data_IF_680799444567
#
_entry.id   IF_680799444567
#
_cell.length_a   1.000
_cell.length_b   1.000
_cell.length_c   1.000
_cell.angle_alpha   90.00
_cell.angle_beta   90.00
_cell.angle_gamma   90.00
#
_symmetry.space_group_name_H-M   'P 1'
#
loop_
_entity.id
_entity.type
_entity.pdbx_description
1 polymer ?
#
# COMPACT_ATOMS: atom_id res chain seq x y z
N UNK A 1 31.92 21.72 -6.16
CA UNK A 1 30.75 20.99 -5.60
C UNK A 1 29.96 19.94 -6.93
N UNK A 2 29.75 20.75 -7.77
CA UNK A 2 29.13 20.46 -9.32
C UNK A 2 29.90 19.26 -10.03
N UNK A 3 31.22 19.51 -10.02
CA UNK A 3 32.13 18.72 -11.11
C UNK A 3 32.50 17.62 -10.34
N UNK A 4 32.28 17.11 -9.14
CA UNK A 4 32.91 15.76 -8.93
C UNK A 4 31.76 14.43 -9.03
N UNK A 5 30.09 15.12 -8.92
CA UNK A 5 29.58 14.55 -9.13
C UNK A 5 29.46 13.63 -10.73
N UNK A 6 30.14 14.46 -12.02
CA UNK A 6 30.26 14.48 -13.26
C UNK A 6 31.13 13.44 -12.88
N UNK A 7 32.41 13.49 -12.22
CA UNK A 7 33.78 12.55 -13.16
C UNK A 7 33.10 10.94 -11.71
N UNK A 8 32.32 10.82 -11.24
CA UNK A 8 31.98 9.64 -10.57
C UNK A 8 30.47 8.66 -12.00
N UNK A 9 29.92 9.71 -12.51
CA UNK A 9 29.33 9.31 -13.40
C UNK A 9 30.24 8.57 -14.86
N UNK A 10 31.10 9.28 -14.96
CA UNK A 10 31.98 8.73 -16.44
C UNK A 10 32.87 7.42 -16.15
N UNK A 11 33.47 7.32 -14.32
CA UNK A 11 33.77 6.57 -14.23
C UNK A 11 33.10 5.13 -13.98
N UNK A 12 31.99 5.17 -13.49
CA UNK A 12 30.98 3.98 -13.51
C UNK A 12 31.11 3.45 -14.59
N UNK A 13 30.27 4.51 -15.68
CA UNK A 13 30.28 4.34 -17.14
C UNK A 13 31.57 3.05 -17.76
N UNK A 14 32.50 3.61 -17.52
CA UNK A 14 34.33 2.94 -18.05
C UNK A 14 34.21 1.73 -17.39
N UNK A 15 33.59 1.21 -16.29
CA UNK A 15 33.68 -0.36 -15.29
C UNK A 15 32.81 -0.88 -16.00
N UNK A 16 31.45 -0.29 -16.29
CA UNK A 16 30.81 -1.21 -17.28
C UNK A 16 30.65 -1.74 -18.54
N UNK A 17 31.45 -1.43 -19.25
CA UNK A 17 31.78 -1.38 -20.83
C UNK A 17 33.20 -2.40 -20.44
N UNK A 18 34.31 -2.05 -19.96
CA UNK A 18 35.29 -2.82 -19.12
C UNK A 18 35.26 -4.14 -18.86
N UNK A 19 33.74 -4.40 -17.71
CA UNK A 19 33.42 -5.95 -17.19
C UNK A 19 32.62 -6.62 -18.48
N UNK A 20 32.20 -5.36 -18.89
CA UNK A 20 30.94 -6.36 -20.49
C UNK A 20 31.55 -7.13 -21.48
N UNK A 21 33.05 -6.33 -21.97
CA UNK A 21 34.19 -6.95 -22.85
C UNK A 21 34.76 -8.07 -22.42
N UNK A 22 35.00 -8.51 -21.17
CA UNK A 22 35.94 -9.34 -20.62
C UNK A 22 35.11 -10.83 -20.87
N UNK A 23 33.48 -10.79 -20.68
CA UNK A 23 32.54 -11.57 -20.63
C UNK A 23 32.14 -12.42 -22.14
N UNK A 24 32.16 -11.39 -22.76
CA UNK A 24 32.07 -11.83 -24.65
C UNK A 24 33.27 -12.64 -25.11
N UNK A 25 34.43 -12.54 -24.44
CA UNK A 25 35.30 -13.04 -25.66
C UNK A 25 36.00 -14.49 -25.07
N UNK A 26 35.02 -15.30 -23.71
CA UNK A 26 35.89 -16.05 -23.52
C UNK A 26 34.87 -17.47 -23.67
N UNK A 27 33.81 -17.22 -24.61
CA UNK A 27 32.21 -18.66 -24.63
C UNK A 27 31.94 -18.88 -26.36
N UNK A 28 33.28 -18.92 -27.02
CA UNK A 28 33.35 -19.40 -28.29
C UNK A 28 33.52 -20.96 -28.30
N UNK A 29 32.47 -21.48 -27.79
CA UNK A 29 33.08 -23.01 -27.25
C UNK A 29 31.64 -23.90 -26.97
N UNK A 30 30.73 -24.20 -27.41
CA UNK A 30 30.05 -24.78 -27.47
C UNK A 30 28.24 -24.87 -27.95
N UNK A 31 27.77 -24.73 -28.63
CA UNK A 31 26.51 -24.60 -29.10
C UNK A 31 25.63 -25.55 -29.00
N UNK A 32 25.07 -26.06 -27.26
CA UNK A 32 24.19 -26.54 -27.04
C UNK A 32 22.67 -25.69 -27.01
N UNK A 33 21.75 -25.82 -27.63
CA UNK A 33 20.64 -24.72 -27.89
C UNK A 33 19.87 -24.86 -26.35
N UNK A 34 20.64 -23.77 -25.78
CA UNK A 34 19.42 -24.03 -24.37
C UNK A 34 18.58 -22.32 -24.92
N UNK A 35 17.55 -23.08 -25.30
CA UNK A 35 16.19 -21.86 -24.85
C UNK A 35 16.33 -20.58 -24.33
N UNK A 36 16.19 -19.35 -24.99
CA UNK A 36 15.79 -17.99 -23.59
C UNK A 36 15.09 -18.94 -22.91
N UNK A 37 15.23 -19.20 -21.59
CA UNK A 37 14.41 -19.18 -20.20
C UNK A 37 14.12 -17.68 -19.98
N UNK A 38 12.74 -17.17 -20.98
CA UNK A 38 12.19 -16.21 -20.79
C UNK A 38 11.54 -15.84 -19.40
N UNK A 39 12.54 -15.13 -18.52
CA UNK A 39 12.04 -15.31 -17.17
C UNK A 39 11.17 -14.05 -17.11
N UNK A 40 9.75 -14.70 -17.55
CA UNK A 40 8.91 -13.70 -17.81
C UNK A 40 8.68 -13.25 -15.87
N UNK A 41 8.96 -11.49 -16.26
CA UNK A 41 8.87 -10.97 -14.85
C UNK A 41 7.01 -10.79 -14.82
N UNK A 42 6.64 -11.63 -13.66
CA UNK A 42 5.22 -11.30 -13.75
C UNK A 42 5.01 -10.25 -12.56
N UNK A 43 4.79 -9.27 -13.72
CA UNK A 43 4.30 -8.04 -13.32
C UNK A 43 3.08 -8.15 -12.73
N UNK A 44 3.64 -7.86 -10.87
CA UNK A 44 2.21 -7.98 -10.05
C UNK A 44 1.41 -6.58 -10.62
N UNK A 45 -0.02 -7.36 -10.48
CA UNK A 45 -1.24 -6.87 -11.18
C UNK A 45 -1.60 -5.83 -9.99
N UNK A 46 -1.52 -4.69 -9.87
CA UNK A 46 -2.07 -3.92 -8.80
C UNK A 46 -3.72 -3.49 -9.26
N UNK A 47 -4.29 -2.90 -7.91
CA UNK A 47 -5.42 -1.96 -8.21
C UNK A 47 -5.00 -1.18 -7.01
N UNK A 48 -6.29 -0.09 -7.85
CA UNK A 48 -6.36 1.34 -7.46
C UNK A 48 -7.49 1.43 -6.23
N UNK A 49 -6.91 2.61 -5.37
CA UNK A 49 -8.48 2.71 -4.36
C UNK A 49 -8.33 3.77 -4.06
N UNK A 50 -9.79 4.52 -3.72
CA UNK A 50 -9.58 5.78 -2.87
C UNK A 50 -9.94 5.06 -1.29
N UNK A 51 -9.20 6.12 -0.46
CA UNK A 51 -8.89 5.73 1.02
C UNK A 51 -9.97 7.38 1.71
N UNK A 52 -10.95 7.44 2.27
CA UNK A 52 -11.50 8.55 2.54
C UNK A 52 -11.02 8.23 4.26
N UNK A 53 -10.88 9.11 5.11
CA UNK A 53 -11.18 9.22 6.26
C UNK A 53 -12.14 10.17 6.99
N UNK A 54 -13.08 10.09 7.56
CA UNK A 54 -14.09 10.99 7.93
C UNK A 54 -14.50 11.37 9.16
N UNK A 55 -13.97 11.99 9.58
CA UNK A 55 -13.81 12.45 11.16
C UNK A 55 -15.25 12.79 11.53
N UNK A 56 -16.09 12.90 11.41
CA UNK A 56 -17.64 12.96 11.53
C UNK A 56 -18.25 14.45 12.10
N UNK A 57 -17.10 15.55 12.11
CA UNK A 57 -17.35 16.82 13.36
C UNK A 57 -16.96 16.48 14.55
N UNK A 58 -16.72 15.08 14.81
CA UNK A 58 -15.99 15.15 16.40
C UNK A 58 -14.60 15.77 16.44
N UNK A 59 -13.85 16.08 15.76
CA UNK A 59 -13.19 17.02 16.09
C UNK A 59 -12.85 18.44 14.93
N UNK A 60 -12.10 19.35 14.86
CA UNK A 60 -12.18 20.14 13.81
C UNK A 60 -10.77 19.78 13.04
N UNK A 61 -10.89 18.72 12.35
CA UNK A 61 -10.67 18.27 11.14
C UNK A 61 -11.40 17.74 10.20
N UNK A 62 -10.68 18.02 8.77
CA UNK A 62 -11.49 18.37 7.12
C UNK A 62 -11.21 16.30 6.84
N UNK A 63 -12.33 16.14 6.59
CA UNK A 63 -12.03 14.76 5.60
C UNK A 63 -10.80 14.82 4.67
N UNK A 64 -10.12 13.77 4.89
CA UNK A 64 -8.80 13.52 3.90
C UNK A 64 -9.53 12.29 3.14
N UNK A 65 -9.04 12.52 1.64
CA UNK A 65 -9.39 11.41 0.42
C UNK A 65 -7.98 11.26 -0.05
N UNK A 66 -7.76 10.20 -0.24
CA UNK A 66 -6.19 9.42 -0.39
C UNK A 66 -6.63 8.37 -1.62
N UNK A 67 -5.59 8.20 -2.56
CA UNK A 67 -5.54 7.82 -3.37
C UNK A 67 -3.89 6.64 -3.24
N UNK A 68 -4.60 5.69 -3.40
CA UNK A 68 -3.11 4.40 -3.14
C UNK A 68 -3.46 3.06 -4.29
N UNK A 69 -2.94 2.40 -4.31
CA UNK A 69 -2.15 0.96 -5.32
C UNK A 69 -1.94 0.50 -4.73
N UNK A 70 -2.04 -0.70 -4.52
CA UNK A 70 -1.71 -2.04 -3.52
C UNK A 70 -2.04 -3.24 -4.46
N UNK A 71 -1.33 -4.61 -4.29
CA UNK A 71 -1.11 -5.61 -5.21
C UNK A 71 -2.42 -6.07 -5.19
N UNK A 72 -2.58 -6.60 -6.09
CA UNK A 72 -4.10 -7.33 -6.21
C UNK A 72 -4.20 -8.99 -5.10
N UNK A 73 -5.11 -8.69 -3.96
CA UNK A 73 -5.36 -9.51 -3.51
C UNK A 73 -4.86 -8.80 -2.11
N UNK A 74 -4.52 -7.94 -1.92
CA UNK A 74 -4.48 -7.27 -0.71
C UNK A 74 -5.67 -7.07 0.12
N UNK A 75 -5.31 -6.46 1.49
CA UNK A 75 -6.81 -6.10 2.35
C UNK A 75 -6.48 -4.49 1.93
N UNK A 76 -7.92 -4.32 2.54
CA UNK A 76 -8.12 -2.73 2.71
C UNK A 76 -7.37 -2.01 3.92
N UNK A 77 -6.75 -3.18 5.23
CA UNK A 77 -5.93 -3.00 6.43
C UNK A 77 -4.47 -2.35 5.16
N UNK A 78 -3.84 -3.43 4.47
CA UNK A 78 -2.65 -3.19 4.11
C UNK A 78 -3.01 -1.66 3.03
N UNK A 79 -4.27 -1.25 2.17
CA UNK A 79 -4.70 -0.03 1.14
C UNK A 79 -4.13 1.25 2.67
N UNK A 80 -5.03 1.06 3.68
CA UNK A 80 -4.74 2.05 4.77
C UNK A 80 -3.50 1.80 5.12
N UNK A 81 -2.90 1.24 5.37
CA UNK A 81 -1.74 1.54 6.20
C UNK A 81 -0.48 2.03 4.85
N UNK A 82 -0.44 1.65 3.76
CA UNK A 82 -0.32 2.51 2.81
C UNK A 82 -0.74 3.91 2.60
N UNK A 83 -1.51 4.51 2.73
CA UNK A 83 -2.23 5.64 2.53
C UNK A 83 -1.85 6.39 3.78
N UNK A 84 -1.97 6.19 5.08
CA UNK A 84 -1.39 7.23 5.88
C UNK A 84 -0.18 6.81 7.20
N UNK A 85 0.28 5.75 6.58
CA UNK A 85 1.28 4.96 7.37
C UNK A 85 1.28 4.29 8.27
N UNK A 86 1.57 3.32 8.82
CA UNK A 86 1.25 2.37 10.25
C UNK A 86 1.28 2.97 11.48
N UNK A 87 2.03 4.15 11.53
CA UNK A 87 2.17 5.06 12.86
C UNK A 87 1.78 5.43 13.01
N UNK A 88 0.71 5.99 12.11
CA UNK A 88 -0.63 7.04 12.46
C UNK A 88 -2.25 5.95 12.73
N UNK A 89 -1.70 4.57 12.71
CA UNK A 89 -3.10 3.70 12.74
C UNK A 89 -2.94 3.17 14.62
N UNK A 90 -3.88 3.07 15.55
CA UNK A 90 -4.05 1.85 16.17
C UNK A 90 -4.98 1.67 16.31
N UNK A 91 -4.95 0.06 16.72
CA UNK A 91 -5.88 -0.96 16.34
C UNK A 91 -5.70 -2.42 17.39
N UNK A 92 -7.17 -2.59 17.38
CA UNK A 92 -6.77 -4.44 18.02
C UNK A 92 -7.12 -5.10 16.81
N UNK A 93 -6.24 -6.41 17.01
CA UNK A 93 -6.93 -7.92 16.31
C UNK A 93 -7.32 -8.82 17.02
N UNK A 94 -8.84 -8.45 16.64
CA UNK A 94 -9.86 -10.00 17.23
C UNK A 94 -9.60 -11.02 16.13
N UNK A 95 -7.98 -11.37 15.78
CA UNK A 95 -7.93 -12.73 15.00
C UNK A 95 -8.94 -12.74 13.90
N UNK A 96 -9.20 -13.87 13.47
CA UNK A 96 -9.40 -14.49 11.81
C UNK A 96 -11.14 -14.21 11.92
N UNK A 97 -11.92 -13.86 12.50
CA UNK A 97 -13.18 -14.17 12.57
C UNK A 97 -13.77 -12.58 12.05
N UNK A 98 -13.07 -11.63 12.75
CA UNK A 98 -13.37 -10.26 13.35
C UNK A 98 -12.69 -9.83 12.22
N UNK A 99 -10.96 -9.90 12.49
CA UNK A 99 -10.14 -8.79 11.66
C UNK A 99 -10.16 -7.94 13.07
N UNK A 100 -9.31 -6.98 11.69
CA UNK A 100 -8.02 -5.46 12.46
C UNK A 100 -9.53 -5.01 13.15
N UNK A 101 -9.89 -4.26 14.58
CA UNK A 101 -10.38 -2.91 14.53
C UNK A 101 -10.02 -1.86 14.61
N UNK A 102 -10.23 -1.04 13.69
CA UNK A 102 -9.32 0.20 14.23
C UNK A 102 -9.80 1.02 15.04
N UNK A 103 -8.85 1.69 15.70
CA UNK A 103 -8.86 1.70 17.06
C UNK A 103 -8.78 3.63 17.53
N UNK A 104 -7.68 4.26 16.49
CA UNK A 104 -7.46 5.74 16.17
C UNK A 104 -6.75 5.26 15.09
N UNK A 105 -6.96 6.95 14.49
CA UNK A 105 -6.48 6.94 13.08
C UNK A 105 -6.11 8.54 13.49
N UNK A 106 -4.66 9.11 12.34
CA UNK A 106 -3.96 10.16 12.71
C UNK A 106 -4.06 10.66 14.00
N UNK A 107 -3.96 10.02 15.28
CA UNK A 107 -3.94 10.73 16.52
C UNK A 107 -5.12 11.01 17.04
N UNK A 108 -6.60 10.71 16.11
CA UNK A 108 -8.10 10.78 16.39
C UNK A 108 -8.41 9.61 17.22
N UNK A 109 -9.02 9.32 18.32
CA UNK A 109 -9.18 8.05 19.23
C UNK A 109 -11.15 8.64 19.44
N UNK A 110 -11.58 8.36 19.08
CA UNK A 110 -12.92 8.59 19.22
C UNK A 110 -13.55 7.66 20.49
N UNK A 111 -14.30 8.83 21.58
CA UNK A 111 -14.90 8.46 23.11
C UNK A 111 -16.00 8.94 22.82
N UNK A 112 -16.47 8.53 23.81
CA UNK A 112 -18.27 8.70 24.50
C UNK A 112 -19.53 7.62 23.94
N UNK A 113 -18.69 6.66 23.40
CA UNK A 113 -19.44 5.79 22.65
C UNK A 113 -19.09 5.28 21.66
N UNK A 114 -18.60 6.44 20.40
CA UNK A 114 -18.09 6.23 19.24
C UNK A 114 -16.81 5.50 18.83
N UNK A 115 -16.80 4.98 17.32
CA UNK A 115 -15.53 4.50 17.43
C UNK A 115 -16.06 4.34 15.85
N UNK A 116 -14.80 4.11 15.35
CA UNK A 116 -13.99 3.98 13.57
C UNK A 116 -15.08 3.02 13.15
N UNK A 117 -15.94 3.51 12.06
CA UNK A 117 -16.44 2.28 10.85
C UNK A 117 -15.79 2.49 9.79
N UNK A 118 -15.64 1.16 9.35
CA UNK A 118 -15.52 0.50 8.25
C UNK A 118 -16.15 0.22 6.69
N UNK A 119 -16.48 1.08 6.04
CA UNK A 119 -17.39 1.09 4.53
C UNK A 119 -16.62 0.99 3.41
N UNK A 120 -17.47 0.24 2.54
CA UNK A 120 -17.25 -0.36 1.17
C UNK A 120 -18.03 0.35 0.21
N UNK A 121 -17.96 1.03 -0.67
CA UNK A 121 -18.40 2.02 -1.50
C UNK A 121 -19.46 2.48 -1.39
N UNK A 122 -19.76 2.69 0.17
CA UNK A 122 -20.51 3.83 0.78
C UNK A 122 -21.42 3.03 1.28
N UNK A 123 -21.23 1.89 1.74
CA UNK A 123 -22.26 0.91 2.19
C UNK A 123 -21.04 0.38 3.70
N UNK A 124 -21.43 -0.32 5.06
CA UNK A 124 -20.69 -0.12 5.98
C UNK A 124 -20.30 -2.20 5.80
N UNK A 125 -19.32 -2.54 6.02
CA UNK A 125 -19.12 -3.89 5.53
C UNK A 125 -18.94 -4.65 6.97
N UNK A 126 -19.48 -5.40 6.49
CA UNK A 126 -19.43 -6.97 7.39
C UNK A 126 -18.26 -8.14 8.13
N UNK A 127 -17.51 -7.19 7.64
CA UNK A 127 -15.73 -7.77 7.60
C UNK A 127 -14.70 -6.68 7.90
N UNK A 128 -13.77 -7.14 9.04
CA UNK A 128 -12.89 -6.16 9.31
C UNK A 128 -11.86 -5.70 7.90
N UNK A 129 -10.85 -4.47 7.92
CA UNK A 129 -10.21 -4.25 6.95
C UNK A 129 -9.12 -5.25 6.68
N UNK A 130 -8.64 -6.05 7.81
CA UNK A 130 -8.28 -6.97 7.24
C UNK A 130 -8.55 -8.03 6.17
N UNK A 131 -9.68 -8.71 6.47
CA UNK A 131 -10.68 -9.71 5.78
C UNK A 131 -10.76 -9.18 4.20
N UNK A 132 -10.96 -7.89 4.20
CA UNK A 132 -11.85 -7.41 2.83
C UNK A 132 -10.28 -7.37 2.09
N UNK A 133 -10.86 -8.22 0.68
CA UNK A 133 -9.83 -8.25 -0.44
C UNK A 133 -10.56 -6.43 -1.38
N UNK A 134 -9.41 -5.95 -1.60
CA UNK A 134 -9.55 -4.48 -2.57
C UNK A 134 -9.55 -4.87 -4.00
N UNK A 135 -10.93 -4.37 -4.13
CA UNK A 135 -10.90 -4.39 -5.89
C UNK A 135 -10.43 -3.37 -6.72
N UNK A 136 -10.06 -3.36 -7.81
CA UNK A 136 -9.87 -2.64 -8.49
C UNK A 136 -11.56 -0.86 -8.88
N UNK A 137 -10.44 0.24 -8.06
CA UNK A 137 -11.54 1.13 -8.06
C UNK A 137 -12.60 1.25 -6.59
N UNK A 138 -12.03 0.49 -5.98
CA UNK A 138 -13.02 0.36 -4.84
C UNK A 138 -12.88 1.91 -3.73
N UNK A 139 -14.17 2.31 -3.11
CA UNK A 139 -13.71 3.67 -2.37
C UNK A 139 -13.82 2.57 -1.05
N UNK A 140 -12.67 2.81 0.24
CA UNK A 140 -12.80 2.62 1.12
C UNK A 140 -13.27 3.70 1.96
N UNK A 141 -13.86 3.69 2.98
CA UNK A 141 -14.01 5.01 3.95
C UNK A 141 -14.23 4.34 5.70
N UNK A 142 -13.12 5.26 6.38
CA UNK A 142 -13.51 5.41 7.44
C UNK A 142 -13.83 6.45 8.42
N UNK A 143 -14.94 6.47 8.81
CA UNK A 143 -15.59 7.16 9.53
C UNK A 143 -16.04 7.40 10.99
N UNK A 144 -16.28 8.07 12.08
CA UNK A 144 -16.35 8.06 13.10
C UNK A 144 -17.61 7.75 13.14
N UNK A 145 -18.34 7.21 14.08
CA UNK A 145 -19.90 6.47 14.51
C UNK A 145 -20.42 8.07 14.75
N UNK A 146 -21.81 8.12 14.46
CA UNK A 146 -22.37 8.77 15.21
C UNK A 146 -23.22 8.36 16.22
N UNK A 147 -23.30 9.37 17.56
CA UNK A 147 -24.13 8.74 18.66
C UNK A 147 -25.02 8.07 19.00
N UNK A 148 -24.96 7.00 19.40
CA UNK A 148 -26.30 6.28 19.31
C UNK A 148 -27.43 7.23 19.97
N UNK A 149 -28.79 7.73 19.52
CA UNK A 149 -29.63 8.64 19.65
C UNK A 149 -30.17 7.83 20.75
N UNK A 150 -29.66 8.00 21.93
CA UNK A 150 -30.05 7.31 23.47
C UNK A 150 -31.20 6.83 23.00
N UNK A 151 -31.45 5.40 23.65
CA UNK A 151 -32.78 4.36 24.04
C UNK A 151 -33.21 4.90 25.45
#
# INVERSE_FOLDING_TARGET
MKNLQKWIIAGVALIVLLVGGYFISSNLGNQTAQSPTTTSQEQLKTVKTQITIDYAGFVDKKTEVKETSIEEGQSAWEALKKAVGEENIEYKDYGRDMGIFVTALNGVKPTGGRFWLFNINGNGADVGPSSYKVQDGDKLEFVISQPSAGQ
#
